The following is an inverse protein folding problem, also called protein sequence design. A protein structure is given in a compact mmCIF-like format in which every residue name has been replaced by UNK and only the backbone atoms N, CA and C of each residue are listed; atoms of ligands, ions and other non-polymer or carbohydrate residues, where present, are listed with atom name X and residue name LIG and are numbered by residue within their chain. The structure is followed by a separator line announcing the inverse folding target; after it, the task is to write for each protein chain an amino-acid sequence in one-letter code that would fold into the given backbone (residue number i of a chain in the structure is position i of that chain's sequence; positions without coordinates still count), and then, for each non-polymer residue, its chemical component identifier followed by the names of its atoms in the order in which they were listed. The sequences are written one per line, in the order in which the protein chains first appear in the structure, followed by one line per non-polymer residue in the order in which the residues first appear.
data_IF_531721020766
#
_entry.id   IF_531721020766
#
_cell.length_a   1.000
_cell.length_b   1.000
_cell.length_c   1.000
_cell.angle_alpha   90.00
_cell.angle_beta   90.00
_cell.angle_gamma   90.00
#
_symmetry.space_group_name_H-M   'P 1'
#
loop_
_entity.id
_entity.type
_entity.pdbx_description
1 polymer ?
#
# COMPACT_ATOMS: atom_id res chain seq x y z
N UNK A 1 19.07 22.43 3.05
CA UNK A 1 19.76 21.52 3.92
C UNK A 1 20.99 21.42 2.88
N UNK A 2 22.79 21.56 2.97
CA UNK A 2 23.21 20.47 2.49
C UNK A 2 23.40 19.21 2.76
N UNK A 3 22.61 18.38 1.88
CA UNK A 3 22.89 17.09 2.06
C UNK A 3 24.43 16.19 2.00
N UNK A 4 24.31 15.68 3.12
CA UNK A 4 25.89 14.53 3.47
C UNK A 4 25.91 13.68 1.93
N UNK A 5 26.52 14.08 1.14
CA UNK A 5 26.52 12.97 -0.27
C UNK A 5 26.73 11.67 0.47
N UNK A 6 28.06 11.68 1.03
CA UNK A 6 28.55 10.03 1.49
C UNK A 6 27.55 8.99 2.04
N UNK A 7 26.64 9.53 3.03
CA UNK A 7 25.64 9.53 3.47
C UNK A 7 24.26 8.68 2.63
N UNK A 8 24.45 9.60 1.55
CA UNK A 8 22.77 9.81 1.07
C UNK A 8 23.90 8.34 -0.04
N UNK A 9 24.57 8.31 -0.72
CA UNK A 9 25.46 7.00 -1.47
C UNK A 9 25.36 5.81 -0.99
N UNK A 10 25.30 6.25 0.35
CA UNK A 10 25.88 4.58 1.13
C UNK A 10 24.37 4.11 1.48
N UNK A 11 23.34 5.52 1.97
CA UNK A 11 21.40 4.21 2.25
C UNK A 11 21.22 4.19 0.68
N UNK A 12 21.82 4.40 -0.52
CA UNK A 12 21.42 4.14 -2.04
C UNK A 12 21.63 2.88 -2.40
N UNK A 13 23.24 2.59 -2.11
CA UNK A 13 23.62 1.57 -2.61
C UNK A 13 22.89 0.53 -1.52
N UNK A 14 22.93 0.70 -0.10
CA UNK A 14 21.85 -0.60 0.60
C UNK A 14 21.04 -0.62 0.01
N UNK A 15 20.03 0.26 -0.27
CA UNK A 15 18.58 -0.52 -0.80
C UNK A 15 18.88 -0.77 -2.02
N UNK A 16 19.35 -0.55 -2.88
CA UNK A 16 19.55 -1.52 -4.29
C UNK A 16 20.22 -2.94 -3.62
N UNK A 17 20.92 -3.12 -3.02
CA UNK A 17 21.77 -4.20 -2.65
C UNK A 17 20.44 -5.05 -2.03
N UNK A 18 19.32 -4.54 -0.92
CA UNK A 18 18.09 -5.36 -0.50
C UNK A 18 17.52 -5.55 -1.35
N UNK A 19 17.16 -4.33 -1.65
CA UNK A 19 16.19 -4.09 -3.11
C UNK A 19 16.30 -5.70 -3.84
N UNK A 20 17.28 -5.95 -4.51
CA UNK A 20 17.68 -6.90 -5.11
C UNK A 20 17.72 -8.79 -4.72
N UNK A 21 18.02 -8.70 -3.06
CA UNK A 21 17.48 -9.38 -2.35
C UNK A 21 16.55 -9.81 -2.19
N UNK A 22 15.27 -9.23 -1.88
CA UNK A 22 14.14 -9.12 -2.08
C UNK A 22 13.54 -9.42 -3.13
N UNK A 23 14.03 -9.21 -4.64
CA UNK A 23 13.54 -9.50 -5.92
C UNK A 23 13.80 -10.83 -6.22
N UNK A 24 15.04 -11.11 -5.78
CA UNK A 24 15.67 -12.18 -6.41
C UNK A 24 16.05 -12.79 -4.73
N UNK A 25 15.51 -13.63 -4.31
CA UNK A 25 15.62 -14.53 -3.19
C UNK A 25 16.98 -15.67 -3.50
N UNK A 26 17.78 -15.58 -2.76
CA UNK A 26 19.25 -17.11 -3.05
C UNK A 26 19.97 -16.03 -4.10
N UNK A 27 20.39 -15.10 -4.66
CA UNK A 27 21.16 -14.57 -5.35
C UNK A 27 22.80 -14.37 -4.54
N UNK A 28 23.64 -14.45 -5.12
CA UNK A 28 24.85 -14.61 -5.00
C UNK A 28 25.28 -12.58 -5.27
N UNK A 29 26.73 -12.60 -3.79
CA UNK A 29 26.96 -11.75 -3.73
C UNK A 29 27.82 -11.03 -5.12
N UNK A 30 28.14 -12.25 -6.06
CA UNK A 30 29.02 -12.09 -7.17
C UNK A 30 28.13 -11.72 -8.54
N UNK A 31 26.53 -12.55 -7.48
CA UNK A 31 26.00 -11.72 -9.03
C UNK A 31 25.05 -10.50 -8.81
N UNK A 32 25.32 -9.72 -7.49
CA UNK A 32 24.72 -8.49 -6.72
C UNK A 32 25.80 -7.76 -7.62
N UNK A 33 26.97 -7.84 -7.68
CA UNK A 33 27.73 -7.02 -8.54
C UNK A 33 27.79 -7.11 -9.68
N UNK A 34 27.75 -7.95 -10.33
CA UNK A 34 27.57 -7.58 -11.27
C UNK A 34 26.16 -6.53 -12.08
N UNK A 35 24.73 -7.27 -11.60
CA UNK A 35 23.58 -6.76 -11.83
C UNK A 35 23.47 -5.18 -11.34
N UNK A 36 24.23 -4.67 -10.38
CA UNK A 36 23.82 -3.56 -9.89
C UNK A 36 25.31 -2.12 -10.26
N UNK A 37 26.44 -3.46 -11.22
CA UNK A 37 27.67 -2.25 -11.55
C UNK A 37 28.22 -2.15 -10.74
N UNK A 38 28.21 -2.87 -9.12
CA UNK A 38 28.95 -2.25 -8.20
C UNK A 38 30.32 -2.96 -8.03
N UNK A 39 31.28 -2.08 -7.56
CA UNK A 39 32.69 -2.99 -7.01
C UNK A 39 32.26 -4.44 -6.33
N UNK A 40 32.67 -5.52 -6.18
CA UNK A 40 32.60 -6.26 -5.09
C UNK A 40 33.17 -6.48 -3.42
N UNK A 41 33.79 -5.55 -3.73
CA UNK A 41 34.45 -4.85 -2.28
C UNK A 41 33.26 -4.31 -1.71
N UNK A 42 32.61 -3.10 -2.31
CA UNK A 42 31.30 -2.19 -2.21
C UNK A 42 30.15 -3.24 -1.62
N UNK A 43 29.85 -3.96 -2.24
CA UNK A 43 28.77 -5.14 -2.33
C UNK A 43 28.99 -6.02 -0.97
N UNK A 44 30.31 -6.05 -0.59
CA UNK A 44 30.70 -7.33 0.48
C UNK A 44 30.45 -6.83 1.57
N UNK A 45 31.09 -5.21 1.75
CA UNK A 45 30.64 -4.41 2.55
C UNK A 45 29.18 -3.93 2.94
N UNK A 46 28.69 -3.94 2.16
CA UNK A 46 27.20 -3.86 2.39
C UNK A 46 26.57 -5.25 3.14
N UNK A 47 26.64 -6.13 2.66
CA UNK A 47 26.40 -7.55 2.59
C UNK A 47 26.48 -7.73 4.66
N UNK A 48 28.15 -7.86 4.25
CA UNK A 48 28.65 -7.71 6.02
C UNK A 48 27.44 -6.98 7.05
N UNK A 49 27.54 -5.50 6.42
CA UNK A 49 26.75 -4.73 7.42
C UNK A 49 25.24 -4.81 7.55
N UNK A 50 24.25 -5.83 6.60
CA UNK A 50 23.31 -6.02 6.68
C UNK A 50 23.00 -7.33 7.26
N UNK A 51 24.20 -7.98 7.18
CA UNK A 51 24.58 -9.86 7.83
C UNK A 51 24.80 -9.29 9.45
N UNK A 52 25.41 -8.60 9.87
CA UNK A 52 25.76 -8.10 10.89
C UNK A 52 24.68 -7.43 11.95
N UNK A 53 23.36 -6.66 11.35
CA UNK A 53 22.33 -6.06 11.90
C UNK A 53 21.12 -6.95 11.82
N UNK A 54 21.33 -8.12 11.03
CA UNK A 54 20.38 -9.33 10.83
C UNK A 54 19.24 -9.07 10.16
N UNK A 55 19.39 -8.03 9.15
CA UNK A 55 18.73 -8.03 8.00
C UNK A 55 18.71 -9.12 7.30
N UNK A 56 19.83 -9.69 6.84
CA UNK A 56 19.81 -10.59 5.41
C UNK A 56 20.80 -11.83 5.84
N UNK A 57 20.09 -13.11 5.94
CA UNK A 57 21.14 -13.90 6.29
C UNK A 57 21.72 -14.65 5.45
N UNK A 58 23.04 -15.66 5.40
CA UNK A 58 23.78 -16.69 4.22
C UNK A 58 23.03 -18.06 4.99
N UNK A 59 22.11 -18.83 3.26
CA UNK A 59 21.46 -20.09 3.53
C UNK A 59 22.19 -20.76 2.80
N UNK A 60 22.09 -22.06 3.39
CA UNK A 60 22.89 -23.17 3.09
C UNK A 60 21.79 -23.80 1.56
N UNK A 61 22.52 -24.53 0.47
CA UNK A 61 21.38 -25.03 -0.73
C UNK A 61 20.61 -24.78 -1.13
N UNK A 62 19.79 -24.44 -2.48
CA UNK A 62 19.18 -25.21 -3.12
C UNK A 62 19.67 -25.90 -3.83
N UNK A 63 18.67 -27.27 -4.42
CA UNK A 63 19.79 -28.00 -5.51
C UNK A 63 19.74 -27.93 -7.06
N UNK A 64 20.70 -26.84 -6.93
CA UNK A 64 21.62 -26.19 -8.49
C UNK A 64 22.64 -27.51 -8.80
N UNK A 65 22.65 -27.62 -9.69
CA UNK A 65 23.72 -28.55 -10.73
C UNK A 65 25.40 -27.61 -10.63
N UNK A 66 26.14 -28.12 -9.84
CA UNK A 66 27.10 -27.89 -9.45
C UNK A 66 28.05 -27.66 -10.49
N UNK A 67 28.56 -26.83 -11.35
CA UNK A 67 29.48 -26.62 -12.57
C UNK A 67 30.85 -26.56 -12.13
N UNK A 68 31.09 -27.00 -10.69
CA UNK A 68 32.73 -26.74 -10.56
C UNK A 68 33.18 -25.52 -9.76
N UNK A 69 33.96 -25.46 -8.90
CA UNK A 69 34.50 -24.28 -7.92
C UNK A 69 33.79 -24.12 -6.65
N UNK A 70 34.18 -22.97 -5.73
CA UNK A 70 33.85 -22.83 -4.81
C UNK A 70 32.32 -22.48 -4.49
N UNK A 71 31.42 -23.19 -4.17
CA UNK A 71 29.75 -22.86 -4.44
C UNK A 71 29.08 -21.52 -3.93
N UNK A 72 28.59 -20.88 -4.33
CA UNK A 72 28.06 -19.27 -4.38
C UNK A 72 27.21 -19.39 -3.00
N UNK A 73 27.64 -18.68 -1.72
CA UNK A 73 26.54 -18.29 -0.60
C UNK A 73 25.50 -17.67 -1.32
N UNK A 74 24.50 -18.41 -0.85
CA UNK A 74 22.72 -17.63 -1.08
C UNK A 74 22.28 -16.67 -0.43
N UNK A 75 21.80 -15.41 -0.76
CA UNK A 75 21.61 -14.52 0.75
C UNK A 75 20.15 -14.42 0.20
N UNK A 76 19.56 -14.13 1.67
CA UNK A 76 18.18 -13.76 1.86
C UNK A 76 17.74 -13.28 2.71
N UNK A 77 16.67 -12.31 2.37
CA UNK A 77 15.82 -11.14 3.70
C UNK A 77 15.83 -12.29 5.23
N UNK A 78 16.19 -11.86 6.49
CA UNK A 78 16.05 -12.40 7.83
C UNK A 78 14.75 -12.38 7.57
N UNK A 79 13.62 -13.20 7.69
CA UNK A 79 12.19 -12.88 7.72
C UNK A 79 12.01 -12.57 9.44
N UNK A 80 12.82 -12.97 10.34
CA UNK A 80 12.56 -12.54 11.66
C UNK A 80 13.38 -11.22 11.87
N UNK A 81 13.78 -10.72 11.12
CA UNK A 81 14.01 -9.11 11.13
C UNK A 81 13.39 -7.94 12.19
N UNK A 82 12.35 -8.61 11.66
CA UNK A 82 10.96 -7.30 11.95
C UNK A 82 9.51 -7.30 11.40
N UNK A 83 8.84 -6.86 11.48
CA UNK A 83 7.58 -6.66 11.25
C UNK A 83 6.63 -5.19 10.54
N UNK A 84 5.76 -5.56 10.34
CA UNK A 84 5.04 -3.81 9.53
C UNK A 84 3.87 -4.02 9.83
N UNK A 85 2.80 -3.53 10.60
CA UNK A 85 1.42 -3.63 10.40
C UNK A 85 0.81 -2.51 9.27
N UNK A 86 -0.25 -2.88 8.40
CA UNK A 86 -0.83 -2.35 7.45
C UNK A 86 -2.37 -2.18 7.78
N UNK A 87 -2.77 -1.32 8.04
CA UNK A 87 -4.60 -1.10 8.66
C UNK A 87 -5.65 -0.22 7.00
N UNK A 88 -6.34 -0.82 6.76
CA UNK A 88 -7.15 -0.66 6.09
C UNK A 88 -8.81 -0.12 6.80
N UNK A 89 -8.99 1.11 7.04
CA UNK A 89 -9.99 1.77 8.24
C UNK A 89 -10.92 2.52 6.92
N UNK A 90 -12.18 1.25 7.34
CA UNK A 90 -13.33 2.13 6.42
C UNK A 90 -14.39 2.39 7.53
N UNK A 91 -15.16 3.03 7.09
CA UNK A 91 -16.59 3.59 8.12
C UNK A 91 -17.08 2.76 8.66
N UNK A 92 -17.39 1.83 7.85
CA UNK A 92 -18.13 0.42 8.58
C UNK A 92 -17.24 -0.46 9.62
N UNK A 93 -15.88 -0.43 9.10
CA UNK A 93 -15.01 -1.68 9.41
C UNK A 93 -13.56 -1.49 9.55
N UNK A 94 -12.69 -2.41 10.13
CA UNK A 94 -11.44 -2.41 9.94
C UNK A 94 -10.67 -3.40 9.25
N UNK A 95 -9.69 -3.82 8.44
CA UNK A 95 -8.97 -4.58 8.37
C UNK A 95 -7.84 -4.61 9.01
N UNK A 96 -7.25 -5.32 9.55
CA UNK A 96 -5.74 -5.09 10.07
C UNK A 96 -4.72 -6.75 9.67
N UNK A 97 -3.33 -5.97 9.03
CA UNK A 97 -2.45 -7.52 9.20
C UNK A 97 -1.30 -7.01 9.18
N UNK A 98 -0.65 -7.83 9.81
CA UNK A 98 1.54 -8.03 10.40
C UNK A 98 2.01 -8.63 9.24
N UNK A 99 2.75 -7.98 8.47
CA UNK A 99 3.51 -8.47 7.68
C UNK A 99 5.01 -8.66 7.87
N UNK A 100 6.10 -10.08 7.59
CA UNK A 100 7.63 -9.68 8.06
C UNK A 100 7.91 -8.50 6.96
N UNK A 101 9.39 -8.65 6.77
CA UNK A 101 10.23 -7.82 5.92
C UNK A 101 10.08 -8.36 4.35
N UNK A 102 9.95 -9.62 4.66
CA UNK A 102 9.86 -10.35 2.79
C UNK A 102 8.62 -10.03 1.96
N UNK A 103 7.77 -9.64 3.17
CA UNK A 103 5.89 -9.29 2.72
C UNK A 103 5.04 -10.17 3.27
N UNK A 104 5.67 -11.40 4.00
CA UNK A 104 4.43 -12.42 4.16
C UNK A 104 3.47 -11.86 4.81
N UNK A 105 2.51 -12.79 4.89
CA UNK A 105 1.42 -12.51 6.02
C UNK A 105 1.66 -13.11 7.40
N UNK A 106 2.02 -12.89 8.39
CA UNK A 106 2.18 -13.31 9.61
C UNK A 106 0.76 -13.42 10.70
N UNK A 107 -0.14 -12.16 10.57
CA UNK A 107 -1.41 -12.51 11.62
C UNK A 107 -2.48 -11.43 10.15
N UNK A 108 -3.87 -11.31 10.69
CA UNK A 108 -4.88 -11.30 10.14
C UNK A 108 -5.60 -10.88 11.59
N UNK A 109 -6.40 -9.34 10.99
CA UNK A 109 -7.30 -9.17 11.76
C UNK A 109 -9.23 -8.68 11.16
N UNK A 110 -10.30 -8.71 11.51
CA UNK A 110 -10.85 -7.99 10.68
C UNK A 110 -11.76 -7.73 11.81
N UNK A 111 -12.72 -6.30 11.79
CA UNK A 111 -14.18 -6.42 12.96
C UNK A 111 -14.39 -5.12 12.33
N UNK A 112 -15.83 -4.78 13.08
CA UNK A 112 -16.78 -3.53 13.28
C UNK A 112 -15.40 -2.28 13.58
N UNK A 113 -15.41 -1.43 12.98
CA UNK A 113 -15.19 -0.43 13.92
C UNK A 113 -15.64 -0.08 15.24
N UNK A 114 -14.64 0.64 16.46
CA UNK A 114 -15.63 0.92 17.96
C UNK A 114 -16.43 2.35 17.63
N UNK A 115 -17.51 2.50 17.94
CA UNK A 115 -18.13 3.65 18.24
C UNK A 115 -17.58 4.97 18.90
N UNK A 116 -16.68 5.37 18.55
CA UNK A 116 -15.77 6.62 19.08
C UNK A 116 -14.77 7.38 18.05
N UNK A 117 -14.54 8.50 18.53
CA UNK A 117 -13.66 9.70 17.88
C UNK A 117 -12.60 8.78 16.72
N UNK A 118 -12.17 9.30 15.95
CA UNK A 118 -10.77 9.22 14.84
C UNK A 118 -9.50 8.63 16.06
N UNK A 119 -9.17 9.81 16.27
CA UNK A 119 -8.24 9.35 17.95
C UNK A 119 -8.35 8.08 18.54
N UNK A 120 -9.12 8.03 18.87
CA UNK A 120 -9.88 6.72 19.69
C UNK A 120 -9.91 5.28 19.04
N UNK A 121 -10.19 5.32 17.54
CA UNK A 121 -9.90 4.12 16.64
C UNK A 121 -8.79 3.74 16.31
N UNK A 122 -7.97 4.65 16.23
CA UNK A 122 -6.32 4.23 15.93
C UNK A 122 -5.75 3.44 17.31
N UNK A 123 -6.25 4.51 18.24
CA UNK A 123 -5.43 3.69 19.30
C UNK A 123 -6.53 2.51 19.35
N UNK A 124 -7.48 1.86 19.11
CA UNK A 124 -8.17 1.35 19.58
C UNK A 124 -7.57 -0.22 18.78
N UNK A 125 -7.22 -0.08 17.74
CA UNK A 125 -6.81 -0.54 16.14
C UNK A 125 -5.32 -1.18 16.55
N UNK A 126 -4.76 -0.34 16.88
CA UNK A 126 -3.24 -0.30 18.14
C UNK A 126 -3.11 -1.77 19.04
N UNK A 127 -4.18 -1.69 19.83
CA UNK A 127 -4.21 -2.19 20.82
C UNK A 127 -4.72 -3.48 20.56
N UNK A 128 -5.30 -3.64 19.27
CA UNK A 128 -5.77 -4.91 18.58
C UNK A 128 -4.68 -5.79 17.96
N UNK A 129 -3.90 -5.32 16.86
CA UNK A 129 -2.57 -5.85 16.60
C UNK A 129 -1.71 -5.87 17.29
N UNK A 130 -1.34 -5.26 18.47
CA UNK A 130 0.29 -5.29 19.18
C UNK A 130 -0.27 -6.47 19.89
N UNK A 131 -1.36 -7.46 20.32
CA UNK A 131 -1.92 -8.73 21.12
C UNK A 131 -1.45 -9.71 20.18
N UNK A 132 -1.44 -9.23 18.42
CA UNK A 132 -0.80 -10.14 17.55
C UNK A 132 0.71 -10.25 17.17
N UNK A 133 0.91 -8.68 17.46
CA UNK A 133 2.69 -8.64 17.79
C UNK A 133 3.48 -9.25 18.31
N UNK A 134 2.90 -9.02 19.48
CA UNK A 134 3.13 -9.75 21.05
C UNK A 134 3.66 -10.98 20.86
N UNK A 135 3.12 -12.20 20.61
CA UNK A 135 2.91 -13.40 20.25
C UNK A 135 3.48 -13.91 19.19
N UNK A 136 3.55 -13.07 17.74
CA UNK A 136 4.55 -13.02 16.81
C UNK A 136 5.83 -12.96 17.55
N UNK A 137 6.20 -12.00 18.13
CA UNK A 137 7.82 -11.77 18.81
C UNK A 137 8.61 -11.39 17.79
N UNK A 138 8.57 -10.62 16.77
CA UNK A 138 9.05 -9.66 16.24
C UNK A 138 9.05 -8.25 16.48
N UNK A 139 10.31 -7.50 16.32
CA UNK A 139 10.57 -6.11 16.29
C UNK A 139 9.06 -5.59 15.12
N UNK A 140 8.32 -4.52 15.45
CA UNK A 140 7.86 -3.82 15.19
C UNK A 140 8.52 -2.55 14.38
N UNK A 141 8.49 -2.61 13.00
CA UNK A 141 8.72 -1.44 12.62
C UNK A 141 8.04 -0.18 11.92
N UNK A 142 7.35 -0.46 11.84
CA UNK A 142 5.98 0.63 11.65
C UNK A 142 4.85 0.31 11.50
N UNK A 143 3.86 1.11 11.53
CA UNK A 143 2.45 0.99 11.60
C UNK A 143 1.95 2.30 10.31
N UNK A 144 1.23 1.21 8.92
CA UNK A 144 0.69 1.92 7.69
C UNK A 144 -0.81 1.89 7.77
N UNK A 145 -1.49 2.68 7.67
CA UNK A 145 -2.78 3.12 7.36
C UNK A 145 -3.67 3.60 5.83
N UNK A 146 -4.52 2.99 5.47
CA UNK A 146 -5.22 3.39 4.24
C UNK A 146 -6.54 3.81 4.67
N UNK A 147 -7.17 4.70 4.09
CA UNK A 147 -8.17 5.27 4.26
C UNK A 147 -8.66 6.11 3.01
N UNK A 148 -10.12 6.30 3.25
CA UNK A 148 -10.62 6.77 2.08
C UNK A 148 -10.26 8.53 2.16
N UNK A 149 -10.08 9.01 1.13
CA UNK A 149 -9.61 10.24 1.16
C UNK A 149 -8.74 11.27 0.57
N UNK A 150 -8.08 12.22 0.77
CA UNK A 150 -7.19 13.09 0.18
C UNK A 150 -5.97 13.02 0.89
N UNK A 151 -5.13 12.33 0.80
CA UNK A 151 -3.61 12.21 2.22
C UNK A 151 -2.71 12.47 1.45
N UNK A 152 -2.02 13.39 2.42
CA UNK A 152 -0.69 14.52 1.85
C UNK A 152 0.45 13.39 2.65
N UNK A 153 0.88 12.00 2.10
CA UNK A 153 1.30 10.81 2.64
C UNK A 153 3.10 11.08 3.32
N UNK A 154 3.40 12.31 2.25
CA UNK A 154 4.97 12.85 3.07
C UNK A 154 4.88 13.67 3.84
N UNK A 155 3.91 14.08 4.44
CA UNK A 155 3.76 15.01 5.48
C UNK A 155 2.82 14.33 7.05
N UNK A 156 2.54 12.88 6.49
CA UNK A 156 1.16 12.70 7.21
C UNK A 156 -0.04 13.35 8.02
N UNK A 157 -0.69 13.37 6.66
CA UNK A 157 -1.74 14.05 6.82
C UNK A 157 -2.81 13.81 6.31
N UNK A 158 -4.05 13.81 6.79
CA UNK A 158 -5.37 13.45 6.03
C UNK A 158 -5.89 14.59 5.71
N UNK A 159 -5.91 15.19 4.71
CA UNK A 159 -6.40 16.47 4.29
C UNK A 159 -7.75 16.25 3.78
N UNK A 160 -8.52 15.35 3.68
CA UNK A 160 -9.70 15.37 3.56
C UNK A 160 -10.02 14.26 3.95
N UNK A 161 -11.32 13.80 4.99
CA UNK A 161 -12.08 12.49 4.08
C UNK A 161 -13.10 12.44 5.26
N UNK A 162 -13.87 13.11 3.98
CA UNK A 162 -15.53 13.06 4.39
C UNK A 162 -15.92 11.88 5.31
N UNK A 163 -15.55 10.44 5.19
CA UNK A 163 -16.77 9.05 5.51
C UNK A 163 -16.29 9.22 7.20
N UNK A 164 -15.11 9.93 7.75
CA UNK A 164 -14.47 10.40 9.17
C UNK A 164 -14.85 11.77 9.40
N UNK A 165 -15.07 12.72 9.11
CA UNK A 165 -15.63 13.53 8.78
C UNK A 165 -14.05 14.34 9.19
N UNK A 166 -13.13 14.49 8.84
CA UNK A 166 -11.28 14.97 8.98
C UNK A 166 -11.37 15.73 8.09
N UNK A 167 -10.45 16.90 8.67
CA UNK A 167 -9.80 18.04 8.01
C UNK A 167 -8.89 18.52 8.47
N UNK A 168 -7.23 18.19 7.64
CA UNK A 168 -5.92 18.48 7.81
C UNK A 168 -5.70 17.97 9.48
N UNK A 169 -6.11 16.53 9.44
CA UNK A 169 -5.63 15.56 11.02
C UNK A 169 -4.37 15.50 10.41
N UNK A 170 -3.22 15.54 11.26
CA UNK A 170 -1.99 15.49 11.50
C UNK A 170 -1.29 14.11 12.48
N UNK A 171 -2.55 12.69 11.56
CA UNK A 171 -2.27 11.47 11.79
C UNK A 171 -0.55 11.32 12.67
N UNK A 172 0.05 11.82 11.51
CA UNK A 172 1.88 11.61 12.40
C UNK A 172 1.89 11.59 13.83
N UNK A 173 1.70 13.21 13.56
CA UNK A 173 1.65 13.81 15.37
C UNK A 173 1.07 13.09 15.96
N UNK A 174 -0.04 12.81 15.95
CA UNK A 174 -1.02 12.16 17.13
C UNK A 174 -0.43 10.72 17.18
N UNK A 175 0.63 10.52 16.20
CA UNK A 175 0.63 8.86 16.72
C UNK A 175 2.21 8.80 17.00
N UNK A 176 3.03 9.75 17.15
CA UNK A 176 3.85 9.86 17.69
C UNK A 176 4.62 10.19 18.92
N UNK A 177 3.11 10.84 19.40
CA UNK A 177 3.16 11.29 20.49
C UNK A 177 2.76 10.20 21.72
N UNK A 178 2.15 8.72 21.18
CA UNK A 178 1.57 7.81 21.45
C UNK A 178 2.36 6.74 21.56
N UNK A 179 3.50 6.62 20.27
CA UNK A 179 3.66 5.42 20.09
C UNK A 179 5.19 5.22 19.62
N UNK A 180 6.50 4.58 19.60
CA UNK A 180 7.78 4.86 19.98
C UNK A 180 7.88 4.46 18.12
N UNK A 181 6.86 4.18 17.42
CA UNK A 181 7.21 3.14 16.39
C UNK A 181 6.37 4.49 14.97
N UNK A 182 6.62 4.36 13.96
CA UNK A 182 6.47 5.30 12.99
C UNK A 182 5.29 5.04 12.67
N UNK A 183 4.39 5.96 12.43
CA UNK A 183 2.82 6.06 11.34
C UNK A 183 3.05 6.45 9.96
N UNK A 184 2.87 5.74 8.74
CA UNK A 184 2.53 6.46 7.60
C UNK A 184 1.09 5.74 7.14
N UNK A 185 0.67 6.87 6.95
CA UNK A 185 -0.71 6.87 6.14
C UNK A 185 -1.11 7.09 4.74
N UNK A 186 -1.83 6.65 3.68
CA UNK A 186 -2.11 6.72 2.45
C UNK A 186 -3.49 6.59 2.00
N UNK A 187 -3.77 6.79 0.72
CA UNK A 187 -5.52 6.94 0.21
C UNK A 187 -5.30 5.27 -0.03
N UNK A 188 -6.81 4.69 0.43
CA UNK A 188 -6.75 3.36 -0.02
C UNK A 188 -6.69 2.76 -1.14
N UNK A 189 -7.08 3.59 -2.38
CA UNK A 189 -6.65 2.93 -3.40
C UNK A 189 -5.72 3.42 -3.64
N UNK A 190 -4.42 4.34 -3.49
CA UNK A 190 -3.14 3.90 -3.72
C UNK A 190 -2.31 3.25 -3.09
N UNK A 191 -3.27 2.16 -1.91
CA UNK A 191 -2.71 0.87 -1.35
C UNK A 191 -2.52 -0.10 -2.34
N UNK A 192 -3.58 0.09 -2.83
CA UNK A 192 -3.57 -1.04 -3.65
C UNK A 192 -2.61 -1.21 -5.29
N UNK A 193 -2.22 0.09 -4.99
CA UNK A 193 -1.31 -0.12 -6.51
C UNK A 193 0.42 -0.31 -5.41
N UNK A 194 0.31 0.37 -4.28
CA UNK A 194 1.90 0.17 -3.35
C UNK A 194 2.07 -1.72 -3.42
N UNK A 195 0.67 -2.72 -3.10
CA UNK A 195 0.32 -4.09 -3.06
C UNK A 195 0.65 -4.67 -4.56
N UNK A 196 -0.03 -4.10 -5.79
CA UNK A 196 0.60 -4.68 -7.08
C UNK A 196 1.89 -4.33 -7.40
N UNK A 197 2.37 -3.20 -7.19
CA UNK A 197 3.94 -2.99 -7.74
C UNK A 197 4.98 -4.18 -6.84
N UNK A 198 4.06 -4.75 -5.50
CA UNK A 198 4.92 -5.36 -4.53
C UNK A 198 5.28 -6.59 -4.83
N UNK A 199 3.87 -7.16 -5.54
CA UNK A 199 3.86 -8.85 -5.22
C UNK A 199 4.12 -8.84 -6.92
N UNK A 200 4.36 -7.90 -7.71
CA UNK A 200 5.12 -7.85 -8.86
C UNK A 200 6.48 -7.65 -9.19
N UNK A 201 7.30 -7.39 -7.97
CA UNK A 201 8.31 -6.89 -8.04
C UNK A 201 9.66 -7.49 -9.02
N UNK A 202 9.29 -8.64 -9.18
CA UNK A 202 10.35 -9.66 -10.38
C UNK A 202 10.16 -8.84 -11.48
N UNK A 203 8.96 -8.55 -11.69
CA UNK A 203 8.97 -8.14 -13.19
C UNK A 203 8.68 -6.19 -13.46
N UNK A 204 9.19 -5.58 -14.43
CA UNK A 204 9.32 -4.21 -14.03
C UNK A 204 7.36 -3.70 -14.63
N UNK A 205 6.47 -3.82 -13.88
CA UNK A 205 5.07 -3.54 -14.27
C UNK A 205 5.23 -2.08 -14.99
N UNK A 206 5.60 -1.20 -14.61
CA UNK A 206 5.50 0.68 -15.31
C UNK A 206 4.68 0.85 -14.36
N UNK A 207 3.93 1.19 -15.79
CA UNK A 207 2.90 2.32 -15.71
C UNK A 207 1.50 1.75 -15.94
N UNK A 208 0.66 1.51 -14.53
CA UNK A 208 -0.32 0.58 -14.20
C UNK A 208 -1.35 1.59 -13.63
N UNK A 209 -2.77 1.18 -13.65
CA UNK A 209 -4.27 1.85 -13.06
C UNK A 209 -4.54 0.38 -11.96
N UNK A 210 -4.98 0.60 -11.17
CA UNK A 210 -5.98 0.24 -10.06
C UNK A 210 -6.84 0.92 -10.02
N UNK A 211 -8.15 -0.19 -10.34
CA UNK A 211 -9.49 0.31 -9.60
C UNK A 211 -10.53 -0.28 -8.19
N UNK A 212 -10.28 0.47 -7.24
CA UNK A 212 -10.68 -0.31 -5.98
C UNK A 212 -12.52 0.38 -6.21
N UNK A 213 -13.28 -0.91 -5.75
CA UNK A 213 -14.26 -0.01 -5.20
C UNK A 213 -15.04 -0.89 -4.09
N UNK A 214 -16.13 -0.37 -3.29
CA UNK A 214 -16.18 -1.13 -2.15
C UNK A 214 -18.17 -0.33 -1.79
N UNK A 215 -18.70 -1.16 -0.94
CA UNK A 215 -19.97 -1.05 -1.00
C UNK A 215 -20.08 -0.55 0.23
N UNK A 216 -20.62 0.59 0.51
CA UNK A 216 -20.88 1.65 1.63
C UNK A 216 -21.87 0.72 2.36
N UNK A 217 -22.48 0.35 3.63
CA UNK A 217 -23.35 0.33 4.44
C UNK A 217 -23.81 1.62 5.34
N UNK A 218 -24.87 1.87 5.20
CA UNK A 218 -25.43 3.30 5.66
C UNK A 218 -25.40 2.83 7.24
N UNK A 219 -25.67 4.33 8.18
CA UNK A 219 -25.51 3.97 9.62
C UNK A 219 -23.79 3.99 9.94
N UNK A 220 -23.40 4.92 9.43
CA UNK A 220 -21.84 5.31 9.95
C UNK A 220 -21.84 6.21 11.31
N UNK A 221 -21.12 6.36 12.27
CA UNK A 221 -21.06 7.09 13.27
C UNK A 221 -20.25 8.52 12.85
N UNK A 222 -20.31 8.62 11.66
CA UNK A 222 -19.18 10.02 11.25
C UNK A 222 -19.93 10.48 10.11
N UNK A 223 -21.75 9.60 9.71
CA UNK A 223 -22.62 10.26 8.33
C UNK A 223 -23.44 8.92 7.91
N UNK A 224 -24.18 9.16 7.22
CA UNK A 224 -25.04 8.47 6.78
C UNK A 224 -25.26 8.46 5.64
N UNK A 225 -24.72 7.71 4.36
CA UNK A 225 -24.26 7.47 2.90
C UNK A 225 -23.65 5.90 2.65
N UNK A 226 -24.88 5.68 2.75
CA UNK A 226 -25.33 4.21 1.73
C UNK A 226 -24.77 4.60 0.81
N UNK A 227 -23.83 3.59 -0.31
CA UNK A 227 -23.68 3.49 -1.42
C UNK A 227 -22.50 2.82 -2.01
N UNK A 228 -21.79 3.29 -3.15
CA UNK A 228 -20.60 2.71 -3.99
C UNK A 228 -19.52 3.37 -3.64
N UNK A 229 -18.49 3.09 -3.04
CA UNK A 229 -17.20 4.60 -3.58
C UNK A 229 -16.31 3.80 -4.73
N UNK A 230 -15.12 4.29 -5.44
CA UNK A 230 -14.83 4.03 -6.33
C UNK A 230 -13.30 5.09 -6.43
N UNK A 231 -11.75 4.49 -6.09
CA UNK A 231 -10.75 5.17 -6.15
C UNK A 231 -9.67 4.49 -7.26
N UNK A 232 -8.97 4.82 -7.62
CA UNK A 232 -8.14 4.96 -8.61
C UNK A 232 -6.58 5.40 -7.63
N UNK A 233 -5.21 4.17 -7.81
CA UNK A 233 -4.64 4.03 -7.58
C UNK A 233 -3.62 4.04 -8.81
N UNK A 234 -2.64 5.17 -8.75
CA UNK A 234 -2.02 5.29 -10.41
C UNK A 234 -0.69 4.89 -9.93
N UNK A 235 0.15 4.12 -10.58
CA UNK A 235 1.25 3.96 -10.80
C UNK A 235 2.12 4.50 -12.10
N UNK A 236 3.34 5.61 -12.04
CA UNK A 236 3.77 6.26 -13.36
C UNK A 236 5.06 6.20 -12.90
N UNK A 237 5.87 6.06 -13.84
CA UNK A 237 7.59 5.76 -13.73
C UNK A 237 7.99 5.01 -12.69
N UNK A 238 7.02 3.88 -12.44
CA UNK A 238 7.25 2.87 -11.41
C UNK A 238 6.99 2.95 -9.94
N UNK A 239 5.56 4.39 -9.38
CA UNK A 239 6.13 4.78 -8.56
C UNK A 239 4.50 5.34 -8.38
N UNK A 240 3.96 5.28 -7.02
CA UNK A 240 2.56 5.79 -6.76
C UNK A 240 2.45 6.85 -6.89
N UNK A 241 1.56 7.75 -7.76
CA UNK A 241 1.10 8.85 -8.46
C UNK A 241 0.41 9.71 -7.85
N UNK A 242 0.22 10.85 -6.77
CA UNK A 242 -0.30 11.31 -5.69
C UNK A 242 -0.99 12.79 -6.96
N UNK A 243 -0.43 13.26 -7.36
CA UNK A 243 -0.98 14.62 -8.43
C UNK A 243 -0.12 15.60 -7.66
N UNK A 244 -0.56 16.87 -7.93
CA UNK A 244 -0.33 17.77 -7.19
C UNK A 244 -0.68 18.38 -6.09
N UNK A 245 -2.09 18.13 -5.62
CA UNK A 245 -2.75 18.35 -4.96
C UNK A 245 -3.26 16.67 -4.00
N UNK A 246 -2.57 15.21 -4.05
CA UNK A 246 -2.99 14.86 -3.25
C UNK A 246 -4.11 13.57 -3.99
N UNK A 247 -4.99 14.44 -5.07
CA UNK A 247 -6.11 13.96 -5.31
C UNK A 247 -5.90 13.27 -6.38
N UNK A 248 -4.78 12.59 -6.71
CA UNK A 248 -4.87 11.95 -8.74
C UNK A 248 -5.99 10.38 -8.31
N UNK A 249 -6.46 10.34 -9.12
CA UNK A 249 -7.39 9.24 -8.86
C UNK A 249 -8.73 9.24 -7.94
N UNK A 250 -9.11 10.42 -7.89
CA UNK A 250 -10.63 10.72 -7.07
C UNK A 250 -11.52 10.19 -8.19
N UNK A 251 -12.48 9.66 -8.49
CA UNK A 251 -12.58 9.42 -9.23
C UNK A 251 -14.38 10.21 -9.40
N UNK A 252 -14.33 10.63 -10.57
CA UNK A 252 -15.51 11.31 -10.90
C UNK A 252 -16.12 10.33 -12.65
N UNK A 253 -17.31 10.07 -12.57
CA UNK A 253 -17.91 9.38 -13.91
C UNK A 253 -18.55 10.59 -14.98
N UNK A 254 -18.41 10.04 -15.92
CA UNK A 254 -19.08 10.83 -17.50
C UNK A 254 -20.61 11.57 -16.69
N UNK A 255 -21.01 11.33 -15.78
CA UNK A 255 -22.28 11.57 -15.56
C UNK A 255 -22.62 12.65 -14.43
N UNK A 256 -21.51 12.67 -13.79
CA UNK A 256 -21.13 13.62 -13.00
C UNK A 256 -21.32 15.03 -13.03
N UNK A 257 -22.05 16.06 -12.44
CA UNK A 257 -22.30 17.54 -12.75
C UNK A 257 -21.86 17.92 -11.29
N UNK A 258 -21.58 19.22 -11.21
CA UNK A 258 -21.26 20.38 -10.15
C UNK A 258 -21.99 20.13 -9.22
N UNK A 259 -23.53 19.72 -9.15
CA UNK A 259 -24.89 19.50 -8.07
C UNK A 259 -25.05 18.17 -8.05
N UNK A 260 -23.64 16.99 -8.36
CA UNK A 260 -24.03 15.97 -8.05
C UNK A 260 -23.49 15.80 -6.75
N UNK A 261 -23.99 14.71 -5.45
CA UNK A 261 -23.57 14.34 -4.93
C UNK A 261 -22.78 13.15 -4.39
N UNK A 262 -21.27 12.96 -4.39
CA UNK A 262 -20.47 11.69 -4.56
C UNK A 262 -19.84 11.49 -5.87
N UNK A 263 -19.71 10.52 -6.42
CA UNK A 263 -18.69 10.58 -7.94
C UNK A 263 -19.43 10.44 -8.90
N UNK A 264 -20.89 10.01 -8.67
CA UNK A 264 -21.45 9.70 -10.37
C UNK A 264 -22.52 10.97 -10.57
N UNK A 265 -23.18 10.88 -11.60
CA UNK A 265 -24.65 11.25 -12.16
C UNK A 265 -25.70 10.72 -11.81
N UNK A 266 -25.48 9.47 -11.10
CA UNK A 266 -26.63 8.38 -11.02
C UNK A 266 -27.37 8.52 -9.40
N UNK A 267 -28.68 8.41 -9.56
CA UNK A 267 -29.36 8.65 -8.51
C UNK A 267 -28.95 7.82 -7.19
N UNK A 268 -29.18 8.19 -6.23
CA UNK A 268 -28.73 8.03 -4.99
C UNK A 268 -29.30 6.91 -4.50
N UNK A 269 -30.47 6.32 -4.76
CA UNK A 269 -31.47 5.06 -4.44
C UNK A 269 -30.83 4.34 -5.34
N UNK A 270 -30.79 4.82 -6.68
CA UNK A 270 -29.59 3.51 -7.39
C UNK A 270 -28.00 3.11 -6.94
N UNK A 271 -27.60 3.80 -6.39
CA UNK A 271 -26.31 3.16 -5.71
C UNK A 271 -26.72 2.30 -4.88
N UNK A 272 -27.65 3.05 -3.87
CA UNK A 272 -27.58 1.78 -2.64
C UNK A 272 -28.20 0.59 -2.99
N UNK A 273 -29.44 0.40 -3.72
CA UNK A 273 -29.77 -0.86 -4.40
C UNK A 273 -28.59 -1.40 -4.81
N UNK A 274 -27.73 -1.02 -5.18
CA UNK A 274 -26.30 -1.53 -6.58
C UNK A 274 -26.19 -2.74 -6.01
N UNK A 275 -26.24 -3.19 -4.05
CA UNK A 275 -25.33 -3.91 -3.56
C UNK A 275 -26.33 -5.39 -3.29
N UNK A 276 -27.90 -5.14 -3.85
CA UNK A 276 -28.59 -6.05 -3.68
C UNK A 276 -29.39 -6.03 -5.45
N UNK A 277 -29.56 -5.18 -6.37
CA UNK A 277 -30.18 -4.94 -7.19
C UNK A 277 -29.53 -5.07 -8.53
N UNK A 278 -29.77 -6.15 -9.20
CA UNK A 278 -28.67 -6.38 -10.34
C UNK A 278 -29.06 -5.20 -11.83
N UNK A 279 -29.95 -5.49 -11.68
CA UNK A 279 -30.14 -3.61 -13.15
C UNK A 279 -29.43 -2.57 -12.02
N UNK A 280 -29.55 -2.32 -11.25
CA UNK A 280 -28.94 -1.10 -10.73
C UNK A 280 -27.32 -1.10 -10.68
N UNK A 281 -27.01 -2.05 -10.32
CA UNK A 281 -25.70 -2.61 -10.28
C UNK A 281 -25.20 -2.56 -12.02
N UNK A 282 -26.08 -2.91 -12.87
CA UNK A 282 -25.35 -3.08 -14.45
C UNK A 282 -25.73 -1.40 -14.87
N UNK A 283 -26.79 -0.36 -14.48
CA UNK A 283 -26.38 0.81 -14.73
C UNK A 283 -25.24 0.93 -14.20
N UNK A 284 -24.58 1.10 -12.71
CA UNK A 284 -23.24 1.72 -12.21
C UNK A 284 -21.96 1.13 -12.96
N UNK A 285 -22.08 -0.19 -13.33
CA UNK A 285 -21.09 -0.72 -13.95
C UNK A 285 -20.99 0.03 -15.23
N UNK A 286 -21.57 0.09 -16.23
CA UNK A 286 -21.81 0.91 -17.31
C UNK A 286 -21.12 2.46 -17.67
N UNK A 287 -22.02 2.88 -16.36
CA UNK A 287 -21.38 4.33 -16.37
C UNK A 287 -19.89 4.39 -15.58
N UNK A 288 -19.80 3.77 -14.68
CA UNK A 288 -18.23 3.32 -14.60
C UNK A 288 -17.37 2.54 -15.31
N UNK A 289 -17.40 2.14 -16.30
CA UNK A 289 -16.44 1.25 -16.73
C UNK A 289 -16.66 2.16 -18.37
N UNK A 290 -17.72 2.87 -19.32
CA UNK A 290 -17.76 3.87 -19.94
C UNK A 290 -16.77 4.93 -19.42
N UNK A 291 -16.56 5.65 -18.51
CA UNK A 291 -16.45 6.44 -17.62
C UNK A 291 -14.34 6.64 -17.54
N UNK A 292 -13.98 5.62 -17.86
CA UNK A 292 -12.57 4.27 -17.90
C UNK A 292 -11.82 4.91 -19.05
N UNK A 293 -12.83 4.73 -19.75
CA UNK A 293 -12.23 4.73 -21.62
C UNK A 293 -11.43 5.78 -21.45
N UNK A 294 -11.89 7.14 -21.38
CA UNK A 294 -10.33 8.35 -21.37
C UNK A 294 -9.39 8.11 -20.58
N UNK A 295 -9.82 8.04 -19.17
CA UNK A 295 -8.89 7.55 -18.84
C UNK A 295 -7.74 6.54 -18.95
N UNK A 296 -8.18 5.54 -19.33
CA UNK A 296 -7.35 4.26 -19.85
C UNK A 296 -6.46 5.42 -21.27
N UNK A 297 -7.01 5.80 -22.17
CA UNK A 297 -6.63 6.50 -23.03
C UNK A 297 -5.63 7.94 -23.21
N UNK A 298 -5.93 8.56 -21.67
CA UNK A 298 -4.87 9.00 -21.41
C UNK A 298 -3.41 8.45 -21.11
N UNK A 299 -3.89 8.11 -20.10
CA UNK A 299 -2.57 7.10 -19.56
C UNK A 299 -1.99 6.35 -19.63
N UNK A 300 -2.88 5.58 -20.85
CA UNK A 300 -1.86 4.54 -21.68
C UNK A 300 -1.27 3.44 -20.90
N UNK A 301 -1.75 2.76 -19.79
CA UNK A 301 -1.01 1.91 -18.81
C UNK A 301 -1.23 0.48 -19.06
N UNK A 302 -0.03 -0.11 -19.01
CA UNK A 302 0.33 -1.79 -19.16
C UNK A 302 -0.77 -2.85 -18.78
N UNK A 303 -0.98 -2.18 -17.41
CA UNK A 303 -2.17 -3.01 -16.54
C UNK A 303 -2.91 -2.24 -16.31
N UNK A 304 -4.45 -2.63 -16.24
CA UNK A 304 -5.50 -2.35 -14.96
C UNK A 304 -5.77 -3.42 -13.96
N UNK A 305 -5.44 -3.14 -13.03
CA UNK A 305 -6.01 -4.26 -11.80
C UNK A 305 -7.39 -3.68 -11.31
N UNK A 306 -8.49 -4.83 -11.27
CA UNK A 306 -9.53 -4.50 -10.33
C UNK A 306 -9.71 -4.92 -8.92
N UNK A 307 -9.87 -4.51 -8.32
CA UNK A 307 -10.24 -4.79 -6.31
C UNK A 307 -11.36 -4.37 -6.09
N UNK A 308 -12.08 -5.09 -4.91
CA UNK A 308 -13.26 -4.63 -4.10
C UNK A 308 -14.08 -5.55 -4.52
N UNK A 309 -15.05 -5.87 -3.58
CA UNK A 309 -16.27 -6.37 -3.54
C UNK A 309 -17.40 -6.45 -5.12
N UNK A 310 -17.79 -5.07 -5.46
CA UNK A 310 -18.32 -5.64 -6.07
C UNK A 310 -17.80 -6.18 -7.79
N UNK A 311 -16.86 -6.27 -8.04
CA UNK A 311 -15.92 -6.86 -9.02
C UNK A 311 -15.82 -8.38 -8.50
N UNK A 312 -16.44 -9.24 -7.52
CA UNK A 312 -16.03 -10.50 -6.76
C UNK A 312 -16.50 -11.69 -8.02
N UNK A 313 -17.40 -11.18 -9.03
CA UNK A 313 -17.86 -12.06 -10.43
C UNK A 313 -17.22 -11.83 -11.65
N UNK A 314 -16.13 -12.08 -11.42
CA UNK A 314 -14.96 -11.89 -12.72
C UNK A 314 -16.21 -12.32 -14.25
N UNK A 315 -16.91 -13.72 -14.36
CA UNK A 315 -17.64 -13.90 -15.27
C UNK A 315 -18.72 -13.00 -15.65
N UNK A 316 -19.08 -12.46 -14.81
CA UNK A 316 -20.08 -11.55 -14.85
C UNK A 316 -20.11 -9.86 -15.32
N UNK A 317 -18.90 -9.66 -14.61
CA UNK A 317 -18.01 -8.42 -15.44
C UNK A 317 -17.50 -8.95 -16.53
N UNK A 318 -16.91 -9.32 -16.99
CA UNK A 318 -16.40 -9.77 -18.36
C UNK A 318 -17.85 -10.09 -19.05
N UNK A 319 -19.02 -10.73 -19.30
CA UNK A 319 -19.91 -10.56 -20.21
C UNK A 319 -20.91 -9.18 -20.17
N UNK A 320 -21.19 -8.67 -19.43
CA UNK A 320 -21.08 -7.20 -19.22
C UNK A 320 -20.14 -6.00 -20.16
N UNK A 321 -18.82 -6.22 -19.99
CA UNK A 321 -18.06 -5.54 -20.73
C UNK A 321 -18.25 -5.78 -22.16
N UNK A 322 -18.61 -6.86 -21.98
CA UNK A 322 -18.88 -7.65 -23.79
C UNK A 322 -20.25 -6.87 -23.94
N UNK A 323 -21.22 -7.00 -23.24
CA UNK A 323 -22.52 -6.56 -24.15
C UNK A 323 -22.54 -4.88 -24.14
N UNK A 324 -22.32 -4.66 -22.83
CA UNK A 324 -23.05 -3.10 -23.01
C UNK A 324 -21.83 -1.98 -22.56
N UNK A 325 -19.92 -2.71 -22.48
CA UNK A 325 -19.27 -1.76 -22.52
C UNK A 325 -18.02 -2.01 -23.48
N UNK A 326 -18.03 -2.64 -24.59
CA UNK A 326 -17.09 -3.01 -25.40
C UNK A 326 -15.76 -2.28 -25.76
N UNK A 327 -16.63 -0.96 -26.31
CA UNK A 327 -15.84 0.37 -26.32
C UNK A 327 -14.66 0.26 -25.03
N UNK A 328 -14.70 0.02 -24.04
CA UNK A 328 -13.35 -0.67 -22.73
C UNK A 328 -12.51 -1.18 -23.29
N UNK A 329 -13.21 -2.82 -23.66
CA UNK A 329 -12.48 -3.76 -24.52
C UNK A 329 -11.42 -3.76 -25.60
N UNK A 330 -12.19 -2.49 -26.37
CA UNK A 330 -11.58 -2.56 -27.34
C UNK A 330 -10.43 -1.41 -26.77
N UNK A 331 -10.80 -0.14 -26.33
CA UNK A 331 -9.27 0.65 -25.90
C UNK A 331 -8.45 -0.08 -25.62
N UNK A 332 -8.89 -0.96 -24.30
CA UNK A 332 -7.45 -2.12 -24.08
C UNK A 332 -6.89 -2.58 -24.89
N UNK A 333 -7.75 -3.60 -25.76
CA UNK A 333 -6.82 -3.83 -26.68
C UNK A 333 -5.84 -3.08 -27.71
N UNK A 334 -6.37 -2.07 -28.17
CA UNK A 334 -5.91 -1.28 -28.87
C UNK A 334 -4.59 -0.64 -28.22
N UNK A 335 -4.23 -0.85 -27.04
CA UNK A 335 -2.78 -0.02 -26.90
C UNK A 335 -2.08 -1.42 -25.76
N UNK A 336 -2.58 -2.47 -26.51
CA UNK A 336 -2.24 -3.88 -25.41
C UNK A 336 -2.32 -3.56 -24.21
N UNK A 337 -3.14 -3.14 -23.47
CA UNK A 337 -3.14 -3.04 -21.87
C UNK A 337 -4.00 -4.08 -21.22
N UNK A 338 -3.76 -5.57 -20.42
CA UNK A 338 -4.11 -6.19 -19.29
C UNK A 338 -4.95 -5.97 -18.94
N UNK A 339 -6.28 -6.45 -18.70
CA UNK A 339 -6.93 -6.71 -17.35
C UNK A 339 -7.00 -7.77 -16.65
N UNK A 340 -6.68 -7.54 -15.07
CA UNK A 340 -6.33 -8.24 -14.22
C UNK A 340 -7.32 -7.69 -13.05
N UNK A 341 -8.40 -9.36 -12.59
CA UNK A 341 -9.10 -9.20 -11.87
C UNK A 341 -8.61 -9.46 -10.15
N UNK A 342 -8.24 -9.27 -9.02
CA UNK A 342 -8.12 -9.57 -8.01
C UNK A 342 -9.19 -9.13 -6.72
N UNK A 343 -10.13 -9.27 -6.58
CA UNK A 343 -11.34 -8.86 -6.49
C UNK A 343 -11.60 -9.51 -4.64
N UNK A 344 -11.41 -10.79 -4.33
CA UNK A 344 -11.29 -11.75 -3.54
C UNK A 344 -10.60 -11.42 -2.37
N UNK A 345 -9.21 -10.83 -2.59
CA UNK A 345 -8.37 -10.73 -1.36
C UNK A 345 -9.51 -9.37 -0.67
N UNK A 346 -9.81 -9.24 0.50
CA UNK A 346 -10.58 -8.37 1.08
C UNK A 346 -9.29 -7.63 2.04
N UNK A 347 -8.27 -8.35 2.23
CA UNK A 347 -6.96 -7.17 2.91
C UNK A 347 -6.37 -6.50 1.77
N UNK A 348 -6.90 -6.19 0.80
CA UNK A 348 -5.63 -5.37 -0.69
C UNK A 348 -5.79 -4.35 0.14
N UNK A 349 -5.99 -3.72 0.99
CA UNK A 349 -6.05 -1.82 1.03
C UNK A 349 -4.45 -2.38 2.60
N UNK A 350 -5.30 -2.95 3.80
CA UNK A 350 -3.94 -3.50 4.37
C UNK A 350 -3.05 -3.83 4.11
N UNK A 351 -2.74 -4.87 3.03
CA UNK A 351 -1.15 -5.18 2.77
C UNK A 351 -0.75 -4.14 1.81
N UNK A 352 -1.84 -3.45 1.14
CA UNK A 352 -0.87 -2.95 0.27
C UNK A 352 0.04 -1.45 1.36
N UNK A 353 -0.95 -0.57 2.46
CA UNK A 353 -0.70 -0.09 3.54
C UNK A 353 0.88 -0.23 3.82
N UNK A 354 0.80 -1.50 4.40
CA UNK A 354 2.18 -2.54 4.74
C UNK A 354 3.02 -2.34 3.64
N UNK A 355 2.88 -2.66 2.64
CA UNK A 355 4.00 -2.92 1.51
C UNK A 355 4.21 -1.48 1.11
N UNK A 356 3.63 -0.22 1.17
CA UNK A 356 3.67 0.59 1.12
C UNK A 356 5.57 1.55 1.84
N UNK A 357 5.29 0.70 2.98
CA UNK A 357 6.64 0.78 4.15
C UNK A 357 7.66 0.19 3.22
N UNK A 358 7.20 -1.13 2.92
CA UNK A 358 8.24 -2.21 2.35
C UNK A 358 9.14 -1.43 0.83
N UNK A 359 8.03 -1.05 -0.14
CA UNK A 359 8.64 -0.32 -1.06
C UNK A 359 9.18 0.73 -1.09
N UNK A 360 9.13 1.49 -0.04
CA UNK A 360 10.09 2.60 0.37
C UNK A 360 11.26 2.65 0.89
N UNK A 361 11.49 1.32 1.82
CA UNK A 361 12.43 0.91 2.73
C UNK A 361 13.49 0.21 1.43
N UNK A 362 13.19 -0.24 0.47
CA UNK A 362 13.90 -0.93 -0.79
C UNK A 362 13.72 -0.07 -1.73
N UNK A 363 13.65 0.90 -1.38
CA UNK A 363 13.66 2.07 -2.82
C UNK A 363 14.79 2.80 -2.75
N UNK A 364 15.63 3.18 -3.78
CA UNK A 364 16.45 4.24 -3.38
C UNK A 364 15.83 5.41 -3.09
N UNK A 365 16.32 6.26 -2.54
CA UNK A 365 16.14 7.29 -1.60
C UNK A 365 16.01 8.75 -2.52
N UNK A 366 14.98 9.44 -2.63
CA UNK A 366 14.56 10.49 -3.91
C UNK A 366 15.50 12.05 -3.25
N UNK A 367 16.34 13.10 -3.91
CA UNK A 367 16.55 13.84 -3.21
C UNK A 367 15.78 14.48 -2.43
N UNK A 368 14.51 14.53 -2.95
CA UNK A 368 12.80 15.42 -2.74
C UNK A 368 12.48 15.11 -1.71
N UNK A 369 12.72 13.69 -1.31
CA UNK A 369 11.92 13.38 -0.12
C UNK A 369 12.41 13.39 1.35
N UNK A 370 13.77 13.64 1.21
CA UNK A 370 14.73 13.76 2.21
C UNK A 370 13.94 15.28 3.58
N UNK A 371 13.30 16.02 3.00
CA UNK A 371 12.33 16.83 3.70
C UNK A 371 11.22 16.03 4.40
N UNK A 372 10.48 15.08 3.13
CA UNK A 372 8.93 14.27 3.98
C UNK A 372 9.37 13.95 5.67
N UNK A 373 8.37 13.58 6.08
CA UNK A 373 8.14 12.78 7.68
C UNK A 373 8.21 11.66 7.16
N UNK A 374 7.79 11.16 6.03
CA UNK A 374 7.85 9.97 5.79
C UNK A 374 8.97 9.20 5.42
N UNK A 375 9.97 10.48 5.16
CA UNK A 375 11.42 9.47 4.97
C UNK A 375 12.42 8.77 6.14
N UNK A 376 12.59 8.10 5.59
CA UNK A 376 13.96 6.68 6.48
C UNK A 376 14.96 6.10 5.73
N UNK A 377 15.83 5.94 6.71
CA UNK A 377 17.11 5.29 6.27
C UNK A 377 17.21 3.87 6.74
N UNK A 378 17.84 2.86 6.40
CA UNK A 378 18.53 1.82 6.92
C UNK A 378 19.16 1.93 8.18
N UNK A 379 19.05 3.08 8.38
CA UNK A 379 20.28 2.78 10.17
C UNK A 379 19.17 3.23 10.69
N UNK A 380 17.76 3.70 10.84
CA UNK A 380 16.63 4.48 11.29
C UNK A 380 15.72 3.09 11.48
N UNK A 381 16.16 1.90 10.65
CA UNK A 381 15.17 0.97 10.67
C UNK A 381 15.91 -0.20 11.53
N UNK A 382 17.11 -0.20 11.58
CA UNK A 382 17.81 -1.44 12.06
C UNK A 382 17.88 -0.66 13.65
N UNK A 383 17.51 0.83 13.72
CA UNK A 383 17.92 1.21 15.00
C UNK A 383 16.07 0.95 15.78
N UNK A 384 15.49 1.28 15.21
CA UNK A 384 14.01 0.63 15.56
C UNK A 384 14.14 -0.71 15.67
N UNK A 385 14.33 -1.80 14.84
CA UNK A 385 14.30 -3.16 15.17
C UNK A 385 15.02 -3.78 16.21
N UNK A 386 16.36 -2.76 16.59
CA UNK A 386 16.52 -3.19 17.89
C UNK A 386 15.81 -2.77 19.33
N UNK A 387 15.24 -1.34 19.30
CA UNK A 387 14.40 -1.36 20.18
C UNK A 387 14.05 -1.83 21.15
N UNK A 388 13.31 -2.19 22.58
CA UNK A 388 12.98 -3.25 23.40
C UNK A 388 11.44 -3.05 22.87
N UNK A 389 10.94 -4.19 23.02
CA UNK A 389 9.56 -4.43 22.78
C UNK A 389 8.43 -3.86 23.33
N UNK A 390 8.90 -2.45 23.62
CA UNK A 390 7.76 -1.36 24.66
C UNK A 390 7.18 -1.12 23.88
N UNK A 391 6.14 -1.22 22.97
CA UNK A 391 5.64 -0.28 22.25
C UNK A 391 4.15 0.88 23.57
N UNK A 392 5.55 1.56 24.25
CA UNK A 392 4.34 2.33 24.93
C UNK A 392 3.20 3.34 25.05
N UNK A 393 2.40 2.68 25.20
CA UNK A 393 0.78 3.70 25.32
C UNK A 393 0.79 4.41 26.49
N UNK A 394 1.31 5.73 25.95
CA UNK A 394 1.53 6.83 27.04
C UNK A 394 -0.23 6.98 27.49
N UNK A 395 -0.19 6.61 29.07
CA UNK A 395 -1.92 7.43 30.07
C UNK A 395 -1.84 8.61 29.29
N UNK A 396 -2.76 8.92 28.75
CA UNK A 396 -3.31 10.02 28.02
C UNK A 396 -3.19 10.99 29.55
N UNK A 397 -3.32 11.97 29.13
CA UNK A 397 -3.31 13.36 30.69
C UNK A 397 -4.34 13.70 30.69
N UNK A 398 -5.40 13.00 32.17
CA UNK A 398 -6.40 13.22 32.04
C UNK A 398 -6.48 14.64 32.47
N UNK A 399 -7.07 15.69 31.32
CA UNK A 399 -7.65 16.89 32.25
C UNK A 399 -9.07 16.22 33.12
N UNK A 400 -8.46 16.38 33.67
CA UNK A 400 -9.73 16.14 34.74
C UNK A 400 -10.04 17.47 35.47
N UNK A 401 -10.96 18.74 34.59
CA UNK A 401 -11.52 19.99 35.18
C UNK A 401 -12.41 20.49 34.69
#
# INVERSE_FOLDING_TARGET
MRINNNNFQKNANTSLVAQLIWKSPGISRVDIARELSLYRSTVTNIISALIDNDVVYEGEEGSGVSRGGRKPIILRLNEKFGCVVGFDIQPSHFRAVVLDISGSLLYQEKGPLPKIGFEGILVYLMDVVLKGVEKIGLPLLAACVGIPGIVNSDKGVIVYAEPFNLHNFDIHSFFAERYSVPLFVENDANCTAWLDMTINRTIKLGDFLCLLADYHEGNYQFGDRSGIGVGIGLSIGGKVYRGSHYSAGEFCSLTWRGQSVGQTGLDEDLLIRSATDEEAWRVWMIDLFSSLVPVVSVLDPRVVFIHGKPFSDQKKITALLEEDCPQFLAILKKINCKLVFDAEDESVVAKGAAMMYLQKLFAVPELSEMESRAHFTWDDVIDQANRKRIYKKYPMGGSDE
#
